data_IF_433112430928
#
_entry.id   IF_433112430928
#
_cell.length_a   1.000
_cell.length_b   1.000
_cell.length_c   1.000
_cell.angle_alpha   90.00
_cell.angle_beta   90.00
_cell.angle_gamma   90.00
#
_symmetry.space_group_name_H-M   'P 1'
#
loop_
_entity.id
_entity.type
_entity.pdbx_description
1 polymer ?
#
# COMPACT_ATOMS: atom_id res chain seq x y z
N UNK A 1 9.43 -8.76 -15.64
CA UNK A 1 9.56 -7.07 -15.39
C UNK A 1 10.82 -6.61 -16.35
N UNK A 2 10.54 -5.74 -16.58
CA UNK A 2 11.88 -4.76 -17.12
C UNK A 2 11.15 -3.56 -16.25
N UNK A 3 13.00 -3.35 -15.27
CA UNK A 3 13.06 -2.38 -13.52
C UNK A 3 14.02 -1.62 -13.65
N UNK A 4 13.17 -0.46 -14.76
CA UNK A 4 13.97 0.97 -15.01
C UNK A 4 13.88 1.47 -13.72
N UNK A 5 14.75 2.05 -13.39
CA UNK A 5 14.76 2.86 -12.04
C UNK A 5 13.96 4.50 -12.09
N UNK A 6 14.12 4.53 -13.47
CA UNK A 6 12.73 5.69 -13.46
C UNK A 6 11.49 4.73 -13.88
N UNK A 7 10.39 5.07 -13.28
CA UNK A 7 9.48 3.78 -12.59
C UNK A 7 9.46 2.96 -11.91
N UNK A 8 10.55 3.11 -11.88
CA UNK A 8 10.60 1.52 -11.12
C UNK A 8 9.46 1.11 -9.68
N UNK A 9 9.24 -0.29 -10.05
CA UNK A 9 8.10 -0.69 -8.97
C UNK A 9 8.75 -1.69 -7.95
N UNK A 10 10.26 -1.51 -7.40
CA UNK A 10 10.52 -2.13 -6.20
C UNK A 10 9.80 -1.74 -5.07
N UNK A 11 9.59 -0.67 -5.09
CA UNK A 11 8.28 -0.84 -3.52
C UNK A 11 7.26 -1.17 -3.71
N UNK A 12 6.45 -1.37 -5.18
CA UNK A 12 5.24 -2.07 -5.69
C UNK A 12 5.32 -3.58 -5.44
N UNK A 13 5.74 -4.02 -4.91
CA UNK A 13 5.96 -5.51 -3.93
C UNK A 13 7.22 -5.85 -2.94
N UNK A 14 6.51 -6.75 -2.12
CA UNK A 14 7.19 -6.87 -0.88
C UNK A 14 8.08 -8.82 -1.11
N UNK A 15 9.41 -8.52 -2.00
CA UNK A 15 9.87 -9.37 -2.63
C UNK A 15 10.74 -10.53 -1.50
N UNK A 16 10.61 -10.33 -0.27
CA UNK A 16 11.08 -10.76 0.66
C UNK A 16 10.56 -12.78 0.71
N UNK A 17 9.51 -12.82 0.30
CA UNK A 17 9.28 -13.99 0.02
C UNK A 17 9.88 -15.17 -0.60
N UNK A 18 10.48 -14.10 -1.66
CA UNK A 18 10.96 -14.98 -3.24
C UNK A 18 13.08 -14.68 -2.50
N UNK A 19 13.47 -13.96 -1.72
CA UNK A 19 14.84 -14.15 -1.06
C UNK A 19 14.63 -15.29 -0.27
N UNK A 20 14.05 -16.13 0.65
CA UNK A 20 13.67 -16.96 1.68
C UNK A 20 13.64 -18.02 0.65
N UNK A 21 13.15 -18.05 -0.63
CA UNK A 21 13.25 -19.26 -1.18
C UNK A 21 14.70 -19.75 -1.62
N UNK A 22 15.40 -18.29 -2.17
CA UNK A 22 16.47 -18.99 -2.54
C UNK A 22 17.19 -18.91 -1.65
N UNK A 23 17.46 -18.74 -0.44
CA UNK A 23 18.26 -19.37 0.32
C UNK A 23 18.33 -20.85 1.00
N UNK A 24 16.96 -21.16 0.47
CA UNK A 24 16.80 -22.61 0.91
C UNK A 24 17.25 -23.73 -0.12
N UNK A 25 17.61 -23.38 -1.07
CA UNK A 25 18.22 -24.46 -1.96
C UNK A 25 19.85 -24.76 -1.12
N UNK A 26 20.26 -24.23 -0.23
CA UNK A 26 21.82 -24.65 0.42
C UNK A 26 22.03 -25.37 1.86
N UNK A 27 20.63 -24.96 2.70
CA UNK A 27 20.80 -25.48 4.02
C UNK A 27 19.78 -26.07 4.72
N UNK A 28 20.13 -27.50 4.52
CA UNK A 28 19.24 -28.07 5.68
C UNK A 28 20.31 -27.92 6.56
N UNK A 29 20.46 -27.92 7.80
CA UNK A 29 20.58 -28.31 8.84
C UNK A 29 19.63 -28.12 9.51
N UNK A 30 19.50 -29.28 10.21
CA UNK A 30 18.51 -29.89 11.17
C UNK A 30 18.34 -29.61 12.71
N UNK A 31 17.55 -28.67 12.75
CA UNK A 31 17.37 -28.42 14.56
C UNK A 31 16.58 -27.76 14.91
N UNK A 32 15.20 -28.14 15.44
CA UNK A 32 14.20 -27.06 15.58
C UNK A 32 14.45 -26.18 16.75
N UNK A 33 14.34 -24.91 16.62
CA UNK A 33 14.20 -24.14 17.53
C UNK A 33 13.47 -23.10 17.09
N UNK A 34 12.54 -22.69 18.08
CA UNK A 34 11.59 -21.86 17.61
C UNK A 34 11.54 -20.40 16.83
N UNK A 35 10.69 -19.88 15.41
CA UNK A 35 10.94 -18.54 14.76
C UNK A 35 11.67 -17.86 15.60
N UNK A 36 12.83 -17.65 15.90
CA UNK A 36 13.35 -16.42 16.48
C UNK A 36 13.96 -15.19 15.37
N UNK A 37 12.76 -14.32 15.02
CA UNK A 37 12.77 -12.87 15.11
C UNK A 37 14.04 -12.58 13.17
N UNK A 38 14.34 -13.35 12.30
CA UNK A 38 14.53 -13.21 11.38
C UNK A 38 14.83 -12.44 11.09
N UNK A 39 16.22 -11.56 10.24
CA UNK A 39 16.85 -9.95 10.40
C UNK A 39 15.45 -9.34 9.56
N UNK A 40 15.04 -8.38 10.39
CA UNK A 40 14.54 -7.08 9.48
C UNK A 40 15.60 -6.78 8.58
N UNK A 41 15.45 -6.41 7.21
CA UNK A 41 16.38 -6.25 5.60
C UNK A 41 16.90 -4.35 6.13
N UNK A 42 16.66 -3.66 7.54
CA UNK A 42 17.11 -2.45 7.86
C UNK A 42 17.86 -2.74 9.17
N UNK A 43 18.02 -3.53 9.62
CA UNK A 43 18.46 -3.79 10.93
C UNK A 43 19.73 -4.75 10.61
N UNK A 44 20.88 -3.76 10.65
CA UNK A 44 22.53 -4.39 10.16
C UNK A 44 22.83 -4.41 11.38
N UNK A 45 22.27 -4.44 12.28
CA UNK A 45 22.72 -4.52 14.29
C UNK A 45 23.30 -3.03 14.49
N UNK A 46 23.54 -1.64 13.53
CA UNK A 46 24.48 -1.28 13.65
C UNK A 46 23.47 -0.05 13.39
N UNK A 47 22.53 0.13 12.46
CA UNK A 47 21.51 1.06 12.02
C UNK A 47 20.82 1.98 12.93
N UNK A 48 20.60 3.55 13.21
CA UNK A 48 19.63 3.86 14.08
C UNK A 48 18.27 4.18 13.40
N UNK A 49 17.91 3.52 12.46
CA UNK A 49 16.62 3.40 11.98
C UNK A 49 15.45 3.18 13.36
N UNK A 50 14.81 3.47 13.06
CA UNK A 50 13.05 3.46 13.70
C UNK A 50 12.54 2.60 13.24
N UNK A 51 12.07 0.97 13.95
CA UNK A 51 11.51 0.03 13.15
C UNK A 51 9.82 -0.10 12.97
N UNK A 52 9.56 -0.21 11.63
CA UNK A 52 8.02 0.23 11.50
C UNK A 52 7.16 -0.70 12.78
N UNK A 53 6.04 -0.53 12.64
CA UNK A 53 5.37 -1.71 13.53
C UNK A 53 4.29 -2.86 12.57
N UNK A 54 4.22 -2.29 11.26
CA UNK A 54 3.82 -3.30 10.44
C UNK A 54 4.90 -4.06 10.04
N UNK A 55 4.83 -5.01 9.24
CA UNK A 55 5.69 -5.38 8.21
C UNK A 55 5.67 -5.60 7.27
N UNK A 56 5.58 -4.44 6.08
CA UNK A 56 5.68 -4.19 4.83
C UNK A 56 7.58 -3.77 4.77
N UNK A 57 8.11 -4.61 4.13
CA UNK A 57 9.86 -3.90 3.51
C UNK A 57 9.55 -2.46 2.87
N UNK A 58 8.98 -1.90 2.26
CA UNK A 58 8.81 -1.21 1.52
C UNK A 58 7.40 -0.28 1.48
N UNK A 59 7.93 1.05 1.73
CA UNK A 59 6.79 1.80 2.02
C UNK A 59 7.05 3.44 1.20
N UNK A 60 6.03 3.61 0.16
CA UNK A 60 6.06 5.22 -0.11
C UNK A 60 5.17 5.90 0.92
N UNK A 61 5.42 6.64 1.03
CA UNK A 61 4.79 7.53 1.88
C UNK A 61 4.60 8.81 1.09
N UNK A 62 3.11 8.92 1.03
CA UNK A 62 2.43 10.11 0.25
C UNK A 62 2.56 10.98 1.19
N UNK A 63 2.58 12.25 0.36
CA UNK A 63 2.24 13.61 0.70
C UNK A 63 0.61 14.06 0.74
N UNK A 64 0.24 14.90 1.71
CA UNK A 64 -0.85 15.12 1.63
C UNK A 64 -2.36 15.60 0.68
N UNK A 65 -1.57 16.43 -0.16
CA UNK A 65 -2.42 16.51 -1.60
C UNK A 65 -2.67 15.52 -2.33
N UNK A 66 -1.37 14.31 -2.12
CA UNK A 66 -1.84 12.80 -2.92
C UNK A 66 -3.17 11.93 -1.96
N UNK A 67 -3.13 11.81 -0.95
CA UNK A 67 -3.79 12.02 -0.27
C UNK A 67 -5.38 12.11 -0.23
N UNK A 68 -5.26 13.42 -0.44
CA UNK A 68 -6.73 14.05 -0.77
C UNK A 68 -7.13 14.12 -1.60
N UNK A 69 -6.00 13.39 -3.10
CA UNK A 69 -6.50 12.97 -4.16
C UNK A 69 -7.23 11.94 -4.74
N UNK A 70 -6.42 10.80 -3.85
CA UNK A 70 -7.14 9.73 -3.48
C UNK A 70 -8.88 9.26 -2.66
N UNK A 71 -8.78 10.77 -1.79
CA UNK A 71 -10.06 10.57 -0.94
C UNK A 71 -11.38 11.29 -2.15
N UNK A 72 -11.07 12.28 -2.67
CA UNK A 72 -11.92 12.50 -4.27
C UNK A 72 -11.95 11.74 -4.72
N UNK A 73 -11.38 11.01 -5.01
CA UNK A 73 -11.49 9.81 -6.41
C UNK A 73 -12.12 8.32 -5.80
N UNK A 74 -12.38 8.53 -4.34
CA UNK A 74 -13.38 7.41 -3.84
C UNK A 74 -12.17 6.43 -3.60
N UNK A 75 -11.25 6.16 -3.60
CA UNK A 75 -9.95 5.69 -3.72
C UNK A 75 -9.53 5.33 -2.45
N UNK A 76 -10.32 5.69 -1.07
CA UNK A 76 -9.96 5.44 0.10
C UNK A 76 -9.24 4.00 0.81
N UNK A 77 -9.94 2.81 -0.17
CA UNK A 77 -9.56 1.20 -0.12
C UNK A 77 -8.26 1.10 -0.24
N UNK A 78 -7.58 1.98 -1.10
CA UNK A 78 -5.98 2.26 -1.27
C UNK A 78 -4.87 2.36 -0.73
N UNK A 79 -5.65 3.41 0.41
CA UNK A 79 -4.05 3.74 1.19
C UNK A 79 -4.18 3.20 2.34
N UNK A 80 -3.22 3.13 3.24
CA UNK A 80 -2.32 2.99 4.64
C UNK A 80 -2.07 2.82 5.62
N UNK A 81 -1.92 3.54 7.11
CA UNK A 81 -1.20 3.83 7.52
C UNK A 81 -0.22 3.02 7.95
N UNK A 82 1.19 3.53 8.57
CA UNK A 82 2.32 3.16 9.05
C UNK A 82 2.79 3.52 10.23
N UNK A 83 2.96 3.39 11.38
CA UNK A 83 3.39 3.79 12.19
C UNK A 83 4.90 3.23 12.66
N UNK A 84 5.69 4.09 13.80
CA UNK A 84 7.17 3.58 14.00
C UNK A 84 7.06 3.28 15.53
N UNK A 85 8.18 2.38 16.20
CA UNK A 85 8.25 2.13 17.17
C UNK A 85 9.24 3.79 18.04
N UNK A 86 9.10 3.68 18.74
CA UNK A 86 9.99 4.95 19.36
C UNK A 86 11.49 4.56 19.98
N UNK A 87 12.21 4.84 19.68
CA UNK A 87 13.73 4.63 20.34
C UNK A 87 13.72 4.63 21.50
N UNK A 88 13.25 5.55 22.46
CA UNK A 88 12.97 5.80 23.83
C UNK A 88 11.83 6.60 24.61
N UNK A 89 11.81 6.10 25.94
CA UNK A 89 10.54 6.88 26.33
C UNK A 89 10.49 8.09 25.63
N UNK A 90 11.08 8.87 25.44
CA UNK A 90 11.19 10.30 25.56
C UNK A 90 10.63 10.88 24.33
N UNK A 91 10.95 10.04 22.99
CA UNK A 91 10.29 10.38 21.96
C UNK A 91 9.02 9.25 21.68
N UNK A 92 8.17 8.99 22.88
CA UNK A 92 7.29 7.88 22.54
C UNK A 92 6.01 8.22 23.50
N UNK A 93 4.94 7.54 22.65
CA UNK A 93 3.51 7.57 23.49
C UNK A 93 3.26 5.69 23.84
N UNK A 94 2.68 5.44 24.75
CA UNK A 94 1.99 4.05 24.75
C UNK A 94 0.74 3.79 24.43
N UNK A 95 0.68 3.21 23.58
CA UNK A 95 -0.41 3.01 22.43
C UNK A 95 -0.65 1.44 22.34
N UNK A 96 -1.33 0.56 23.04
CA UNK A 96 -1.90 -0.86 22.47
C UNK A 96 -0.66 -1.74 23.04
N UNK A 97 0.21 -1.23 24.24
CA UNK A 97 1.16 -1.81 24.80
C UNK A 97 2.52 -1.77 23.93
N UNK A 98 2.05 -0.50 23.17
CA UNK A 98 3.60 -0.61 22.31
C UNK A 98 4.02 0.88 22.24
N UNK A 99 5.73 1.06 22.65
CA UNK A 99 5.78 2.85 22.12
C UNK A 99 6.27 2.93 20.69
N UNK A 100 4.31 3.98 20.72
CA UNK A 100 4.81 4.55 19.10
C UNK A 100 5.05 5.79 19.25
N UNK A 101 6.32 6.45 18.10
CA UNK A 101 7.23 7.43 18.12
C UNK A 101 6.19 8.57 17.88
N UNK A 102 6.80 9.47 18.82
CA UNK A 102 5.97 10.50 18.95
C UNK A 102 6.54 12.33 18.51
N UNK A 103 5.62 13.51 17.89
CA UNK A 103 6.23 14.20 17.83
C UNK A 103 4.93 15.52 18.96
N UNK A 104 6.07 15.63 19.93
CA UNK A 104 5.08 16.70 20.92
C UNK A 104 4.01 16.15 21.64
N UNK A 105 4.13 14.79 21.82
CA UNK A 105 3.30 13.34 22.22
C UNK A 105 2.17 13.39 21.40
N UNK A 106 2.58 13.22 20.25
CA UNK A 106 1.30 13.40 19.44
C UNK A 106 1.87 12.18 18.63
N UNK A 107 1.58 11.11 18.48
CA UNK A 107 1.85 9.58 17.97
C UNK A 107 1.90 10.04 16.28
N UNK A 108 2.93 9.76 15.31
CA UNK A 108 3.52 9.88 14.63
C UNK A 108 3.28 8.54 13.14
N UNK A 109 2.81 9.09 12.07
CA UNK A 109 2.46 7.81 11.02
C UNK A 109 2.58 8.37 9.44
N UNK A 110 2.56 7.46 8.42
CA UNK A 110 3.07 7.73 7.11
C UNK A 110 1.87 7.77 6.98
N UNK A 111 0.84 8.09 5.46
CA UNK A 111 0.37 7.07 4.74
C UNK A 111 0.74 6.54 3.28
N UNK A 112 0.49 5.51 3.04
CA UNK A 112 1.28 5.25 1.69
C UNK A 112 0.45 4.13 0.65
N UNK A 113 1.06 3.69 0.11
CA UNK A 113 -0.23 2.48 -0.67
C UNK A 113 -0.09 1.13 -0.20
N UNK A 114 -1.70 0.34 -0.23
CA UNK A 114 -1.76 -1.08 0.05
C UNK A 114 -0.94 -1.57 -0.75
N UNK A 115 -0.86 -3.21 0.02
CA UNK A 115 -0.07 -4.58 -0.59
C UNK A 115 -1.00 -5.31 -0.78
N UNK A 116 -2.22 -5.66 -1.26
CA UNK A 116 -2.93 -7.40 -0.87
C UNK A 116 -1.86 -8.05 -1.79
N UNK A 117 -2.45 -9.42 -1.31
CA UNK A 117 -1.69 -10.61 -1.61
C UNK A 117 -1.97 -10.38 -3.51
N UNK A 118 -1.31 -10.41 -4.08
CA UNK A 118 -1.81 -10.92 -5.51
C UNK A 118 -1.03 -12.05 -6.00
N UNK A 119 -1.33 -12.67 -6.72
CA UNK A 119 -0.63 -13.92 -8.05
C UNK A 119 0.19 -13.59 -8.89
N UNK A 120 1.60 -13.05 -8.64
CA UNK A 120 2.91 -12.47 -9.74
C UNK A 120 3.95 -13.66 -9.78
N UNK A 121 4.46 -13.70 -11.22
CA UNK A 121 5.43 -14.41 -11.42
C UNK A 121 6.74 -13.12 -12.16
N UNK A 122 6.82 -12.95 -11.22
CA UNK A 122 8.32 -12.09 -11.39
C UNK A 122 9.76 -12.01 -12.16
N UNK A 123 10.92 -11.64 -12.77
CA UNK A 123 12.34 -12.08 -13.33
C UNK A 123 11.92 -13.58 -14.07
N UNK A 124 10.77 -14.06 -14.91
CA UNK A 124 10.58 -14.65 -15.58
C UNK A 124 10.69 -16.60 -15.25
N UNK A 125 9.75 -16.36 -13.72
CA UNK A 125 9.43 -17.32 -13.08
C UNK A 125 8.08 -17.87 -13.54
N UNK A 126 8.39 -18.88 -14.28
CA UNK A 126 7.78 -20.10 -14.87
C UNK A 126 6.03 -20.10 -13.87
N UNK A 127 6.38 -20.19 -12.12
CA UNK A 127 5.25 -20.36 -11.74
C UNK A 127 4.89 -19.44 -10.77
N UNK A 128 3.87 -18.69 -10.48
CA UNK A 128 3.29 -17.55 -9.65
C UNK A 128 3.63 -17.70 -8.38
N UNK A 129 3.42 -16.62 -7.36
CA UNK A 129 3.82 -16.57 -5.91
C UNK A 129 2.55 -15.59 -5.36
N UNK A 130 2.01 -16.28 -4.78
CA UNK A 130 0.87 -14.92 -3.68
C UNK A 130 1.96 -13.68 -3.19
N UNK A 131 2.21 -12.57 -3.29
CA UNK A 131 2.89 -11.37 -2.92
C UNK A 131 2.56 -10.34 -2.39
N UNK A 132 2.88 -9.53 -1.56
CA UNK A 132 2.38 -8.18 -1.18
C UNK A 132 2.53 -7.85 -2.04
N UNK A 133 1.43 -6.82 -3.02
CA UNK A 133 1.73 -6.19 -4.38
C UNK A 133 0.91 -5.20 -4.52
N UNK A 134 1.51 -4.08 -4.29
CA UNK A 134 0.39 -2.50 -4.27
C UNK A 134 -0.45 -2.36 -5.42
N UNK A 135 -1.68 -2.03 -4.67
CA UNK A 135 -3.15 -2.03 -5.66
C UNK A 135 -3.33 -1.77 -6.71
N UNK A 136 -2.40 -0.71 -7.11
CA UNK A 136 -2.28 -0.31 -8.73
C UNK A 136 -1.35 -1.38 -9.73
N UNK A 137 -0.53 -2.25 -9.16
CA UNK A 137 0.20 -3.22 -10.02
C UNK A 137 -0.74 -4.12 -10.90
N UNK A 138 -0.63 -4.26 -11.69
CA UNK A 138 -1.20 -5.86 -12.47
C UNK A 138 -0.50 -6.74 -12.39
N UNK A 139 -1.07 -7.68 -11.86
CA UNK A 139 0.16 -8.96 -11.78
C UNK A 139 0.68 -9.78 -12.74
N UNK A 140 -0.29 -9.45 -14.21
CA UNK A 140 0.27 -9.97 -15.31
C UNK A 140 1.39 -9.44 -15.87
N UNK A 141 0.88 -7.96 -15.81
CA UNK A 141 1.94 -7.34 -16.78
C UNK A 141 3.41 -6.81 -16.05
N UNK A 142 2.91 -6.88 -14.72
CA UNK A 142 3.79 -5.89 -13.57
C UNK A 142 3.98 -5.05 -13.87
N UNK A 143 3.28 -3.64 -14.46
CA UNK A 143 2.69 -2.52 -14.34
C UNK A 143 2.31 -2.20 -13.46
N UNK A 144 2.48 -0.74 -13.18
CA UNK A 144 1.59 0.01 -12.41
C UNK A 144 0.19 0.32 -13.41
N UNK A 145 -0.89 0.08 -12.76
CA UNK A 145 -1.97 0.89 -14.06
C UNK A 145 -2.13 2.16 -13.97
N UNK A 146 -1.91 2.96 -13.12
CA UNK A 146 -1.92 4.71 -13.05
C UNK A 146 -0.79 5.31 -13.25
N UNK A 147 0.40 4.38 -14.28
CA UNK A 147 1.79 5.37 -14.36
C UNK A 147 1.21 6.04 -15.56
N UNK A 148 1.76 7.81 -15.31
CA UNK A 148 1.30 8.80 -16.17
C UNK A 148 0.11 9.14 -15.73
N UNK A 149 -1.04 8.83 -15.10
CA UNK A 149 -2.34 9.12 -14.44
C UNK A 149 -2.11 10.14 -13.89
N UNK A 150 -3.51 11.02 -14.48
CA UNK A 150 -3.73 12.00 -13.37
C UNK A 150 -4.08 11.68 -11.52
N UNK A 151 -3.68 10.60 -11.09
CA UNK A 151 -3.43 10.13 -9.89
C UNK A 151 -2.34 9.16 -9.18
N UNK A 152 -1.18 8.87 -10.59
CA UNK A 152 0.36 8.63 -10.18
C UNK A 152 0.65 9.62 -9.16
N UNK A 153 0.73 9.08 -8.12
CA UNK A 153 1.77 9.51 -6.71
C UNK A 153 3.00 10.34 -7.19
N UNK A 154 2.96 11.72 -7.37
CA UNK A 154 4.73 12.37 -7.32
C UNK A 154 5.54 11.60 -6.93
N UNK A 155 5.43 11.26 -5.19
CA UNK A 155 6.24 10.22 -4.45
C UNK A 155 6.16 8.89 -4.90
N UNK A 156 5.36 8.08 -5.67
CA UNK A 156 5.86 6.81 -6.48
C UNK A 156 7.02 7.44 -7.74
N UNK A 157 6.96 8.26 -8.66
CA UNK A 157 7.81 8.49 -9.73
C UNK A 157 8.76 9.48 -8.57
N UNK A 158 9.40 10.11 -7.86
CA UNK A 158 10.30 10.18 -7.13
C UNK A 158 11.05 9.49 -6.28
N UNK A 159 10.55 8.08 -5.79
CA UNK A 159 10.95 6.85 -4.91
C UNK A 159 12.53 6.43 -4.96
N UNK A 160 12.65 6.18 -6.31
CA UNK A 160 13.80 5.76 -6.63
C UNK A 160 14.84 6.48 -6.54
N UNK A 161 14.71 7.39 -7.49
CA UNK A 161 15.72 8.66 -6.94
C UNK A 161 16.45 9.07 -5.94
N UNK A 162 14.98 9.28 -5.22
CA UNK A 162 15.06 9.45 -3.50
C UNK A 162 16.07 8.30 -2.89
N UNK A 163 15.96 7.16 -2.76
CA UNK A 163 16.65 5.58 -2.48
C UNK A 163 18.42 6.00 -3.04
N UNK A 164 18.21 6.26 -4.48
CA UNK A 164 19.52 6.31 -5.02
C UNK A 164 20.46 7.35 -4.62
N UNK A 165 19.89 8.44 -4.52
CA UNK A 165 20.32 10.04 -4.30
C UNK A 165 20.92 9.95 -2.38
N UNK A 166 20.05 8.99 -1.47
CA UNK A 166 20.61 8.65 -0.32
C UNK A 166 20.80 7.67 -0.06
N UNK A 167 21.80 7.01 -1.38
CA UNK A 167 22.69 5.64 -1.55
C UNK A 167 22.07 4.44 -0.15
N UNK A 168 20.96 3.97 -0.74
CA UNK A 168 19.68 3.15 0.01
C UNK A 168 19.95 1.85 -1.32
N UNK A 169 20.80 0.82 -0.52
CA UNK A 169 20.18 -0.41 -1.23
C UNK A 169 18.77 -0.73 -1.07
N UNK A 170 18.14 -0.81 -2.99
CA UNK A 170 16.73 -1.48 -3.23
C UNK A 170 16.49 -2.67 -2.97
N UNK A 171 15.36 -3.07 -2.78
CA UNK A 171 15.31 -4.40 -3.31
C UNK A 171 15.58 -5.10 -4.29
N UNK A 172 15.31 -4.51 -5.35
CA UNK A 172 15.30 -4.71 -6.71
C UNK A 172 16.74 -5.32 -6.80
N UNK A 173 18.27 -4.18 -6.57
CA UNK A 173 18.97 -4.49 -6.19
C UNK A 173 19.43 -5.77 -5.43
N UNK A 174 19.08 -5.99 -4.32
CA UNK A 174 18.60 -7.50 -3.71
C UNK A 174 18.48 -8.64 -4.53
N UNK A 175 16.97 -8.55 -4.47
CA UNK A 175 16.79 -9.63 -5.45
C UNK A 175 17.67 -9.54 -7.09
N UNK A 176 17.73 -8.82 -7.49
CA UNK A 176 18.92 -9.09 -8.84
C UNK A 176 20.20 -9.72 -8.32
N UNK A 177 20.47 -9.36 -7.12
CA UNK A 177 21.72 -9.92 -6.70
C UNK A 177 21.73 -11.55 -5.92
N UNK A 178 20.50 -11.50 -6.04
CA UNK A 178 20.18 -13.42 -5.76
C UNK A 178 19.64 -13.80 -6.57
N UNK A 179 19.40 -13.50 -7.59
CA UNK A 179 18.49 -14.69 -8.73
C UNK A 179 19.61 -14.20 -9.65
N UNK A 180 20.33 -13.25 -10.09
CA UNK A 180 20.97 -12.54 -11.22
C UNK A 180 19.93 -11.61 -12.52
N UNK A 181 20.48 -10.79 -13.08
CA UNK A 181 19.55 -9.91 -14.44
C UNK A 181 20.11 -8.48 -14.28
N UNK A 182 20.18 -8.22 -15.58
CA UNK A 182 20.52 -6.70 -15.62
C UNK A 182 19.37 -6.36 -15.92
N UNK A 183 18.52 -5.54 -14.83
CA UNK A 183 17.13 -5.38 -15.10
C UNK A 183 17.14 -3.81 -15.03
N UNK A 184 18.05 -3.07 -13.79
CA UNK A 184 17.93 -1.90 -13.30
C UNK A 184 19.19 -0.85 -14.58
N UNK A 185 17.88 -0.81 -15.56
CA UNK A 185 18.35 -0.21 -16.58
C UNK A 185 19.13 1.22 -17.00
N UNK A 186 19.02 2.04 -15.62
CA UNK A 186 19.53 3.20 -15.01
C UNK A 186 20.00 3.44 -13.79
N UNK A 187 21.47 3.45 -13.91
CA UNK A 187 21.86 3.87 -12.32
C UNK A 187 21.99 5.04 -11.77
N UNK A 188 21.64 6.43 -12.47
CA UNK A 188 21.44 7.44 -12.48
C UNK A 188 20.41 8.44 -12.11
N UNK A 189 19.81 9.23 -11.60
CA UNK A 189 18.65 10.01 -11.40
C UNK A 189 19.48 11.49 -11.72
N UNK A 190 18.55 12.34 -11.99
CA UNK A 190 18.45 13.65 -12.04
C UNK A 190 18.63 14.40 -10.19
N UNK A 191 19.50 14.96 -9.96
CA UNK A 191 20.07 15.19 -8.57
C UNK A 191 19.33 16.43 -8.10
N UNK A 192 18.52 16.57 -8.27
CA UNK A 192 17.61 18.29 -7.96
C UNK A 192 16.27 16.59 -6.74
N UNK A 193 16.75 17.01 -5.52
CA UNK A 193 16.02 16.19 -4.81
C UNK A 193 14.53 17.42 -3.87
N UNK A 194 14.52 18.20 -4.54
CA UNK A 194 13.28 18.99 -4.42
C UNK A 194 12.09 18.58 -4.61
N UNK A 195 11.62 17.91 -3.24
CA UNK A 195 10.17 17.05 -2.73
C UNK A 195 10.43 16.26 -1.78
N UNK A 196 11.67 15.58 -1.45
CA UNK A 196 12.02 14.69 -0.17
C UNK A 196 11.83 15.03 1.21
N UNK A 197 10.81 16.50 1.19
CA UNK A 197 10.67 17.14 2.57
C UNK A 197 11.36 16.47 3.26
N UNK A 198 12.64 16.66 4.10
CA UNK A 198 13.05 16.08 5.03
C UNK A 198 13.46 17.59 6.05
N UNK A 199 12.91 16.69 7.18
CA UNK A 199 12.86 17.68 8.34
C UNK A 199 11.39 18.28 8.89
N UNK A 200 11.31 19.15 9.25
CA UNK A 200 9.88 19.81 10.56
C UNK A 200 8.75 20.70 8.88
N UNK A 201 9.58 20.93 8.03
CA UNK A 201 8.52 21.42 6.89
C UNK A 201 8.07 19.86 6.35
N UNK A 202 8.40 18.32 7.04
CA UNK A 202 7.55 17.14 6.69
C UNK A 202 6.55 17.07 7.38
N UNK A 203 6.20 17.89 8.33
CA UNK A 203 5.01 17.59 9.59
C UNK A 203 3.60 18.86 9.15
N UNK A 204 2.70 17.45 9.11
CA UNK A 204 1.51 17.86 8.34
C UNK A 204 1.68 18.14 6.80
N UNK A 205 2.66 17.40 5.97
CA UNK A 205 2.74 17.33 4.63
C UNK A 205 3.42 16.06 3.98
N UNK A 206 3.96 15.48 4.99
CA UNK A 206 4.10 13.64 4.41
C UNK A 206 4.15 13.20 5.90
N UNK A 207 4.50 13.77 6.99
CA UNK A 207 4.96 13.12 8.48
C UNK A 207 3.44 13.70 9.28
N UNK A 208 2.18 12.63 9.48
CA UNK A 208 1.28 13.12 10.08
C UNK A 208 1.58 13.22 11.55
N UNK A 209 0.67 13.62 12.48
CA UNK A 209 0.72 13.83 13.78
C UNK A 209 -0.85 13.41 14.35
N UNK A 210 -1.04 12.28 14.86
CA UNK A 210 -2.53 12.47 15.67
C UNK A 210 -2.79 13.12 17.04
N UNK A 211 -3.80 14.14 16.60
CA UNK A 211 -4.11 14.76 17.40
C UNK A 211 -4.37 14.38 19.37
N UNK A 212 -5.16 12.94 19.14
CA UNK A 212 -5.27 12.36 20.04
C UNK A 212 -5.10 11.09 20.26
N UNK A 213 -4.36 10.84 21.21
CA UNK A 213 -3.82 9.20 21.34
C UNK A 213 -4.56 7.99 21.95
N UNK A 214 -5.50 8.24 22.23
CA UNK A 214 -6.54 7.76 22.59
C UNK A 214 -7.47 7.47 21.53
N UNK A 215 -8.07 7.92 20.33
CA UNK A 215 -8.62 7.77 19.00
C UNK A 215 -7.63 6.30 18.29
N UNK A 216 -6.51 6.09 18.87
CA UNK A 216 -5.54 4.95 18.26
C UNK A 216 -5.53 4.11 18.79
N UNK A 217 -6.71 3.75 19.94
CA UNK A 217 -6.55 2.65 20.75
C UNK A 217 -6.88 1.47 20.24
N UNK A 218 -6.57 0.15 19.70
CA UNK A 218 -6.64 -1.06 19.00
C UNK A 218 -6.44 -0.62 17.44
N UNK A 219 -6.06 0.47 17.07
CA UNK A 219 -5.50 0.36 15.98
C UNK A 219 -4.12 0.25 15.67
N UNK A 220 -3.41 0.52 16.65
CA UNK A 220 -2.02 0.23 16.13
C UNK A 220 -1.53 -1.29 16.53
N UNK A 221 -2.06 -1.76 17.18
CA UNK A 221 -2.14 -2.97 17.54
C UNK A 221 -2.76 -3.92 15.93
N UNK A 222 -3.88 -3.32 15.53
CA UNK A 222 -4.71 -4.30 14.20
C UNK A 222 -3.52 -3.54 12.83
N UNK A 223 -3.11 -2.63 13.52
CA UNK A 223 -1.64 -2.14 12.53
C UNK A 223 -0.39 -3.29 12.10
N UNK A 224 -0.08 -3.80 13.59
CA UNK A 224 0.86 -4.73 13.74
C UNK A 224 0.75 -5.87 13.03
N UNK A 225 -0.65 -6.30 13.52
CA UNK A 225 -1.58 -7.30 12.75
C UNK A 225 -1.69 -7.69 11.24
N UNK A 226 -1.58 -6.45 10.68
CA UNK A 226 -2.27 -6.54 9.53
C UNK A 226 -4.13 -6.73 9.17
N UNK A 227 -4.72 -5.69 10.15
CA UNK A 227 -6.04 -6.16 9.99
C UNK A 227 -6.81 -4.97 10.13
N UNK A 228 -6.01 -4.14 9.61
CA UNK A 228 -7.01 -2.70 9.48
C UNK A 228 -8.27 -2.46 9.32
N UNK A 229 -9.15 -2.13 9.95
CA UNK A 229 -10.65 -1.97 9.31
C UNK A 229 -10.61 -1.07 8.51
N UNK A 230 -11.68 -0.72 7.79
CA UNK A 230 -11.99 0.71 6.86
C UNK A 230 -11.98 1.90 7.77
N UNK A 231 -12.58 1.51 8.51
CA UNK A 231 -12.67 2.45 10.14
C UNK A 231 -11.79 3.46 10.67
N UNK A 232 -10.44 2.13 10.67
CA UNK A 232 -9.56 2.33 11.42
C UNK A 232 -8.10 3.53 10.28
N UNK A 233 -8.40 2.73 8.89
CA UNK A 233 -7.93 3.57 7.75
C UNK A 233 -8.24 5.32 8.59
N UNK A 234 -9.75 5.31 7.86
CA UNK A 234 -10.38 6.69 7.87
C UNK A 234 -10.45 7.49 8.91
N UNK A 235 -10.09 6.97 10.28
CA UNK A 235 -9.18 8.00 11.40
C UNK A 235 -7.83 8.55 10.96
N UNK A 236 -6.79 8.15 10.51
CA UNK A 236 -5.67 7.90 10.17
C UNK A 236 -5.58 9.17 8.44
N UNK A 237 -6.64 8.26 7.75
CA UNK A 237 -6.46 9.17 6.32
C UNK A 237 -7.06 10.90 6.67
N UNK A 238 -8.34 10.83 7.70
CA UNK A 238 -8.92 12.07 8.13
C UNK A 238 -7.81 12.97 8.15
N UNK A 239 -6.91 12.73 9.79
CA UNK A 239 -6.15 13.17 10.30
C UNK A 239 -4.84 14.10 8.89
N UNK A 240 -4.49 12.91 7.91
CA UNK A 240 -3.70 13.14 7.10
C UNK A 240 -4.20 14.22 6.59
N UNK A 241 -5.34 13.85 6.19
CA UNK A 241 -6.22 15.35 4.98
C UNK A 241 -6.26 16.70 5.53
N UNK A 242 -6.44 16.49 6.81
CA UNK A 242 -6.45 17.92 7.81
C UNK A 242 -5.37 18.41 8.08
N UNK A 243 -3.89 18.16 7.65
CA UNK A 243 -2.99 18.24 8.30
C UNK A 243 -2.70 19.60 7.61
N UNK A 244 -1.71 20.21 8.49
CA UNK A 244 -1.27 21.59 8.31
C UNK A 244 0.48 21.77 7.98
N UNK A 245 1.13 21.79 6.74
CA UNK A 245 2.23 21.65 6.39
C UNK A 245 3.03 22.70 7.54
N UNK A 246 4.26 22.30 8.01
CA UNK A 246 5.25 22.82 8.87
C UNK A 246 4.51 22.67 10.20
N UNK A 247 3.47 22.36 10.47
CA UNK A 247 2.74 22.35 11.71
C UNK A 247 2.61 21.12 12.70
N UNK A 248 1.41 20.90 13.55
CA UNK A 248 0.79 20.31 14.09
C UNK A 248 -0.53 20.38 14.15
N UNK A 249 -0.87 21.26 13.33
CA UNK A 249 -2.39 22.32 13.54
C UNK A 249 -3.16 20.89 12.26
N UNK A 250 -3.85 21.21 12.65
CA UNK A 250 -5.19 19.99 12.09
C UNK A 250 -6.28 20.92 11.35
N UNK A 251 -7.10 20.88 10.41
CA UNK A 251 -8.68 21.61 9.93
C UNK A 251 -9.58 20.73 10.97
N UNK A 252 -10.27 21.40 11.27
CA UNK A 252 -11.91 20.43 11.71
C UNK A 252 -12.84 20.08 10.45
N UNK A 253 -12.66 21.44 9.52
CA UNK A 253 -13.56 21.08 8.42
C UNK A 253 -12.63 19.67 7.44
N UNK A 254 -11.23 20.11 6.90
CA UNK A 254 -10.87 18.53 6.19
C UNK A 254 -11.18 17.43 7.36
N UNK A 255 -10.54 17.14 8.30
CA UNK A 255 -10.74 16.22 9.01
C UNK A 255 -12.31 15.46 8.99
N UNK A 256 -13.60 16.45 9.35
CA UNK A 256 -14.86 15.85 8.95
C UNK A 256 -14.95 14.80 7.23
N UNK A 257 -14.59 16.04 5.92
CA UNK A 257 -14.15 15.39 5.01
C UNK A 257 -13.92 14.36 4.50
N UNK A 258 -12.67 14.49 4.96
CA UNK A 258 -11.77 13.09 5.03
C UNK A 258 -12.21 11.99 5.40
N UNK A 259 -13.02 11.93 6.61
CA UNK A 259 -13.46 11.11 7.49
C UNK A 259 -14.93 10.22 6.85
N UNK A 260 -15.73 11.44 6.43
CA UNK A 260 -16.35 11.19 5.49
C UNK A 260 -16.59 10.45 3.72
N UNK A 261 -15.76 11.07 3.23
CA UNK A 261 -14.82 10.20 2.07
C UNK A 261 -14.31 8.73 2.15
N UNK A 262 -13.50 8.88 3.40
CA UNK A 262 -13.26 7.48 3.70
C UNK A 262 -13.80 6.47 4.19
N UNK A 263 -15.35 6.52 4.60
CA UNK A 263 -16.10 5.59 5.26
C UNK A 263 -17.28 5.37 4.37
N UNK A 264 -17.67 6.51 3.23
CA UNK A 264 -18.59 6.21 2.30
C UNK A 264 -18.15 5.42 0.98
N UNK A 265 -16.59 5.35 0.93
CA UNK A 265 -15.83 4.53 0.64
C UNK A 265 -16.23 2.81 0.70
N UNK A 266 -16.21 3.05 2.50
CA UNK A 266 -16.02 1.98 2.88
C UNK A 266 -17.59 1.44 2.73
N UNK A 267 -18.79 1.87 2.84
CA UNK A 267 -20.01 1.79 3.12
C UNK A 267 -20.21 0.93 1.43
N UNK A 268 -19.85 1.74 0.41
CA UNK A 268 -20.22 1.19 -0.78
C UNK A 268 -19.55 -0.13 -0.77
N UNK A 269 -18.25 -0.59 -0.63
CA UNK A 269 -17.86 -1.82 -0.27
C UNK A 269 -18.18 -2.84 0.40
N UNK A 270 -19.41 -2.70 1.42
CA UNK A 270 -20.41 -3.58 1.81
C UNK A 270 -21.64 -3.97 1.33
N UNK A 271 -21.83 -2.66 0.27
CA UNK A 271 -23.51 -2.97 -0.53
C UNK A 271 -23.46 -4.21 -1.42
N UNK A 272 -21.83 -3.59 -2.00
CA UNK A 272 -21.84 -4.84 -3.49
C UNK A 272 -21.92 -6.37 -3.03
N UNK A 273 -22.08 -6.86 -1.54
CA UNK A 273 -21.41 -8.40 -1.09
C UNK A 273 -22.72 -8.98 -0.93
N UNK A 274 -24.16 -7.63 -0.78
CA UNK A 274 -25.53 -8.42 -0.87
C UNK A 274 -25.92 -8.65 -1.84
N UNK A 275 -25.65 -8.41 -3.47
CA UNK A 275 -26.11 -8.21 -4.31
C UNK A 275 -25.95 -9.47 -5.35
N UNK A 276 -25.09 -10.35 -5.02
CA UNK A 276 -24.46 -11.76 -5.62
C UNK A 276 -25.16 -13.20 -5.19
N UNK A 277 -25.91 -12.54 -4.00
CA UNK A 277 -26.46 -13.22 -3.25
C UNK A 277 -27.75 -14.06 -3.68
N UNK A 278 -28.84 -13.03 -4.22
CA UNK A 278 -29.97 -13.32 -4.66
C UNK A 278 -30.20 -14.29 -5.77
N UNK A 279 -30.14 -15.47 -6.05
CA UNK A 279 -30.59 -16.37 -6.81
C UNK A 279 -32.15 -16.33 -6.57
N UNK A 280 -32.92 -16.19 -7.89
CA UNK A 280 -34.06 -16.67 -8.43
C UNK A 280 -35.51 -16.76 -7.27
N UNK A 281 -36.42 -15.95 -7.29
CA UNK A 281 -37.77 -15.92 -6.90
C UNK A 281 -38.67 -15.05 -8.10
N UNK A 282 -38.83 -15.79 -8.92
CA UNK A 282 -40.09 -15.31 -10.17
C UNK A 282 -41.63 -14.96 -9.73
N UNK A 283 -41.57 -13.71 -9.72
CA UNK A 283 -42.64 -12.89 -10.04
C UNK A 283 -43.22 -11.60 -10.39
N UNK A 284 -43.42 -11.64 -11.15
CA UNK A 284 -43.61 -10.50 -12.42
C UNK A 284 -44.47 -9.63 -11.34
N UNK A 285 -44.13 -8.04 -11.54
CA UNK A 285 -45.13 -7.33 -12.25
C UNK A 285 -44.78 -5.94 -13.06
N UNK A 286 -45.55 -5.34 -14.07
CA UNK A 286 -45.50 -4.73 -15.01
C UNK A 286 -45.42 -3.25 -14.48
N UNK A 287 -44.32 -2.01 -13.81
CA UNK A 287 -44.81 -1.00 -14.60
C UNK A 287 -42.88 -0.14 -14.42
N UNK A 288 -42.87 0.02 -15.48
CA UNK A 288 -42.12 1.52 -16.17
C UNK A 288 -41.49 2.18 -15.16
N UNK A 289 -40.60 2.53 -15.23
CA UNK A 289 -39.41 3.82 -14.62
C UNK A 289 -38.01 3.60 -15.23
N UNK A 290 -38.04 4.03 -16.74
CA UNK A 290 -37.18 4.10 -16.90
C UNK A 290 -36.29 5.30 -16.69
N UNK A 291 -35.31 5.22 -15.91
CA UNK A 291 -34.31 6.20 -15.24
C UNK A 291 -32.87 5.52 -15.23
N UNK A 292 -31.57 5.99 -15.90
CA UNK A 292 -30.85 5.74 -16.19
C UNK A 292 -29.92 4.88 -14.77
N UNK A 293 -30.11 3.46 -14.39
CA UNK A 293 -29.12 3.23 -13.62
C UNK A 293 -27.86 2.65 -14.00
N UNK A 294 -27.39 3.27 -14.99
CA UNK A 294 -26.06 3.06 -15.63
C UNK A 294 -25.27 4.04 -15.16
N UNK A 295 -25.47 5.30 -14.85
CA UNK A 295 -24.37 6.47 -14.60
C UNK A 295 -23.90 6.21 -12.85
N UNK A 296 -24.95 5.63 -11.94
CA UNK A 296 -24.43 5.21 -10.28
C UNK A 296 -22.96 4.40 -10.55
N UNK A 297 -23.36 3.46 -11.37
CA UNK A 297 -22.50 2.09 -11.44
C UNK A 297 -21.04 2.58 -12.27
N UNK A 298 -20.74 3.47 -12.54
CA UNK A 298 -19.66 4.16 -13.55
C UNK A 298 -18.68 5.15 -12.36
N UNK A 299 -19.03 5.94 -11.33
CA UNK A 299 -17.93 6.58 -10.25
C UNK A 299 -17.73 4.92 -9.14
N UNK A 300 -18.03 3.98 -8.53
CA UNK A 300 -17.86 3.13 -8.02
C UNK A 300 -16.11 2.66 -7.90
N UNK A 301 -15.26 2.87 -7.40
CA UNK A 301 -14.23 2.59 -7.55
C UNK A 301 -13.62 1.24 -7.52
N UNK A 302 -12.97 0.62 -8.46
CA UNK A 302 -12.57 -0.81 -8.85
C UNK A 302 -11.77 -0.95 -7.34
N UNK A 303 -10.93 -0.70 -6.87
CA UNK A 303 -10.22 -0.80 -5.47
C UNK A 303 -10.16 -1.44 -4.36
N UNK A 304 -11.76 -0.85 -4.03
CA UNK A 304 -12.00 -1.75 -3.02
C UNK A 304 -12.64 -2.76 -2.83
N UNK A 305 -13.22 -3.46 -3.54
CA UNK A 305 -13.82 -4.69 -4.35
C UNK A 305 -12.18 -5.46 -4.88
N UNK A 306 -11.72 -5.29 -5.28
CA UNK A 306 -10.50 -5.92 -5.88
C UNK A 306 -9.66 -6.49 -5.04
N UNK A 307 -9.47 -5.69 -4.01
CA UNK A 307 -8.53 -6.15 -2.64
C UNK A 307 -9.17 -6.91 -1.89
N UNK A 308 -10.72 -6.58 -1.87
CA UNK A 308 -11.58 -7.92 -0.84
C UNK A 308 -11.34 -9.17 -1.68
N UNK A 309 -11.54 -9.20 -2.93
CA UNK A 309 -11.69 -10.10 -3.89
C UNK A 309 -9.86 -11.10 -3.67
N UNK A 310 -8.94 -10.28 -4.20
CA UNK A 310 -7.71 -10.81 -3.33
C UNK A 310 -7.01 -11.32 -2.11
N UNK A 311 -8.12 -10.56 -1.42
CA UNK A 311 -7.83 -12.14 0.39
C UNK A 311 -8.47 -12.78 0.41
N UNK A 312 -9.66 -12.90 0.12
CA UNK A 312 -10.91 -13.94 -0.37
C UNK A 312 -10.10 -15.29 -1.46
N UNK A 313 -9.47 -14.71 -2.23
CA UNK A 313 -8.76 -15.99 -3.21
C UNK A 313 -7.95 -16.60 -2.22
N UNK A 314 -6.99 -15.96 -1.54
CA UNK A 314 -5.42 -16.34 -0.75
C UNK A 314 -6.02 -16.86 0.19
N UNK A 315 -6.89 -16.69 0.92
CA UNK A 315 -7.73 -17.41 2.17
C UNK A 315 -8.29 -18.84 1.43
N UNK A 316 -9.02 -18.69 0.39
CA UNK A 316 -9.38 -19.62 -0.03
C UNK A 316 -8.50 -20.99 -0.76
N UNK A 317 -7.31 -20.09 -1.42
CA UNK A 317 -6.67 -20.96 -2.18
C UNK A 317 -5.95 -22.41 -1.50
N UNK A 318 -5.95 -22.92 0.15
CA UNK A 318 -5.43 -23.38 0.20
C UNK A 318 -4.18 -24.16 -0.35
N UNK A 319 -3.35 -22.95 0.04
CA UNK A 319 -1.70 -23.09 -0.91
C UNK A 319 -1.63 -22.85 -2.05
N UNK A 320 -2.59 -22.85 -3.24
CA UNK A 320 -2.51 -23.01 -4.77
C UNK A 320 -1.99 -21.73 -4.72
N UNK A 321 -1.48 -21.14 -6.08
CA UNK A 321 -1.50 -20.15 -6.52
C UNK A 321 -1.99 -20.04 -8.32
N UNK A 322 -3.26 -19.44 -8.36
CA UNK A 322 -3.75 -19.38 -9.73
C UNK A 322 -3.06 -18.33 -10.37
N UNK A 323 -2.83 -18.35 -12.06
CA UNK A 323 -2.47 -17.87 -12.70
C UNK A 323 -2.73 -16.61 -13.19
N UNK A 324 -1.77 -15.65 -13.41
CA UNK A 324 -1.90 -13.83 -13.04
C UNK A 324 -2.90 -13.27 -14.09
N UNK A 325 -3.58 -14.25 -15.22
CA UNK A 325 -4.71 -13.90 -15.47
C UNK A 325 -5.89 -13.77 -15.39
N UNK A 326 -5.89 -14.15 -13.55
CA UNK A 326 -7.39 -14.18 -12.87
C UNK A 326 -7.57 -12.33 -12.30
N UNK A 327 -6.34 -11.23 -12.82
CA UNK A 327 -6.57 -10.27 -12.59
C UNK A 327 -7.21 -9.85 -13.64
N UNK A 328 -7.76 -10.05 -14.88
CA UNK A 328 -8.79 -9.57 -15.72
C UNK A 328 -10.44 -9.68 -15.01
N UNK A 329 -10.57 -10.72 -14.31
CA UNK A 329 -11.83 -10.82 -13.73
C UNK A 329 -11.72 -10.21 -12.21
N UNK A 330 -10.68 -9.53 -12.10
CA UNK A 330 -10.44 -9.63 -10.27
C UNK A 330 -10.21 -7.78 -10.51
N UNK A 331 -9.99 -7.38 -11.42
CA UNK A 331 -9.80 -5.72 -11.54
C UNK A 331 -10.22 -5.61 -13.00
N UNK A 332 -9.77 -5.49 -14.34
CA UNK A 332 -10.33 -5.11 -15.18
C UNK A 332 -11.83 -5.44 -15.61
N UNK A 333 -12.53 -6.37 -15.60
CA UNK A 333 -13.59 -6.37 -15.77
C UNK A 333 -14.72 -5.37 -14.43
N UNK A 334 -13.76 -5.00 -13.79
CA UNK A 334 -14.35 -3.94 -12.14
C UNK A 334 -14.14 -2.17 -12.53
N UNK A 335 -13.23 -1.95 -13.69
CA UNK A 335 -12.96 -0.93 -14.50
C UNK A 335 -11.64 -0.51 -14.36
N UNK A 336 -10.51 -1.34 -13.55
CA UNK A 336 -9.17 -1.49 -13.80
C UNK A 336 -8.55 -0.46 -14.91
N UNK A 337 -7.88 1.02 -15.09
CA UNK A 337 -7.19 0.99 -16.39
C UNK A 337 -6.20 -0.20 -16.94
N UNK A 338 -6.07 0.13 -18.12
CA UNK A 338 -5.11 -1.09 -18.71
C UNK A 338 -3.88 -0.37 -18.22
N UNK A 339 -2.69 -1.66 -18.43
CA UNK A 339 -1.63 -1.04 -18.35
C UNK A 339 -0.77 -0.28 -19.45
N UNK A 340 0.00 0.37 -19.39
CA UNK A 340 0.37 1.30 -20.52
C UNK A 340 1.82 0.29 -21.05
N UNK A 341 1.25 -0.56 -21.93
CA UNK A 341 2.53 -1.29 -22.16
C UNK A 341 4.11 -0.99 -22.42
N UNK A 342 4.90 -1.61 -22.39
CA UNK A 342 6.73 -0.86 -21.97
C UNK A 342 6.73 -0.33 -22.99
N UNK A 343 6.52 -0.16 -24.52
CA UNK A 343 6.63 -0.32 -25.88
C UNK A 343 6.54 1.15 -26.03
N UNK A 344 5.21 1.75 -24.69
CA UNK A 344 4.60 3.30 -24.57
C UNK A 344 5.46 4.38 -23.48
N UNK A 345 6.68 3.52 -23.37
CA UNK A 345 7.38 3.87 -21.69
C UNK A 345 8.90 4.73 -22.37
N UNK A 346 8.92 4.38 -23.88
CA UNK A 346 10.32 4.62 -24.49
C UNK A 346 10.28 6.32 -25.12
#
# INVERSE_FOLDING_TARGET
MEVHCEGCAGCCMDWRALLEDGENEGAIDSVGTASERRHRPFDDGEGDGRPPIDDDANFVALARDEVRGFLEAGMAAALTPRFWRARDESEGVEIDGRSVAAVAGRPVFFVGLRKPPKPVAPFDREEPAWLPTCVFLDPMTLQCRIHDGERFPDECGAYPAHNLALEQETECERVEAAFGGERLLETEVDADLDGLLLGSQALGAKLFAHPRPEDLEGIVERTANGTLTAADRAECLAVAAASSPGTLAISEYHYEWGKERALEAASDETATDHRDSSTDSDAGDDRSDDAPDSERDRDESWVGPAIREWHRRRAAADGTVPDPDVATEVEDDRGAPGTPGWDALE
#
